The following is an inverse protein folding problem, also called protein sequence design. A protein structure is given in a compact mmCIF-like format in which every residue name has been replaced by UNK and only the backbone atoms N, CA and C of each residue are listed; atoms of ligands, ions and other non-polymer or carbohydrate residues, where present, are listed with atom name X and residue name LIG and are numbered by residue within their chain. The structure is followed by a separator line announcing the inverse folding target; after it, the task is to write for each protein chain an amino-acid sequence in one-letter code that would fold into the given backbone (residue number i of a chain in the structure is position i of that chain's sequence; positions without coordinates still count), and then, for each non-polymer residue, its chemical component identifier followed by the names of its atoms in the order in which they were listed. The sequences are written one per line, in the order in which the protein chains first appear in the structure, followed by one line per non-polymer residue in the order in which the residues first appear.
data_IF_187554951118
#
_entry.id   IF_187554951118
#
_cell.length_a   1.000
_cell.length_b   1.000
_cell.length_c   1.000
_cell.angle_alpha   90.00
_cell.angle_beta   90.00
_cell.angle_gamma   90.00
#
_symmetry.space_group_name_H-M   'P 1'
#
loop_
_entity.id
_entity.type
_entity.pdbx_description
1 polymer ?
#
# COMPACT_ATOMS: atom_id res chain seq x y z
N UNK A 1 -1.14 -3.06 -30.50
CA UNK A 1 -2.15 -2.51 -30.45
C UNK A 1 -3.43 -3.66 -31.49
N UNK A 2 -4.33 -3.62 -30.10
CA UNK A 2 -5.25 -4.86 -30.48
C UNK A 2 -5.67 -4.97 -31.72
N UNK A 3 -6.16 -6.50 -32.21
CA UNK A 3 -6.62 -7.77 -32.56
C UNK A 3 -8.26 -6.81 -32.59
N UNK A 4 -8.78 -6.78 -31.75
CA UNK A 4 -9.75 -7.11 -31.42
C UNK A 4 -10.89 -5.63 -31.10
N UNK A 5 -9.93 -4.55 -30.94
CA UNK A 5 -10.51 -3.09 -30.95
C UNK A 5 -9.74 -1.92 -31.71
N UNK A 6 -10.27 -0.96 -32.03
CA UNK A 6 -10.45 -0.16 -32.96
C UNK A 6 -9.59 0.69 -32.45
N UNK A 7 -8.73 1.32 -30.83
CA UNK A 7 -7.84 1.17 -30.20
C UNK A 7 -8.00 1.24 -28.96
N UNK A 8 -6.31 1.63 -27.95
CA UNK A 8 -6.59 2.08 -26.54
C UNK A 8 -8.04 2.32 -25.93
N UNK A 9 -8.76 3.55 -26.45
CA UNK A 9 -9.58 4.29 -26.12
C UNK A 9 -10.67 3.58 -25.77
N UNK A 10 -11.15 2.58 -26.59
CA UNK A 10 -12.34 1.85 -27.24
C UNK A 10 -12.04 0.68 -25.77
N UNK A 11 -11.06 -0.01 -25.49
CA UNK A 11 -10.74 -0.59 -24.80
C UNK A 11 -10.97 -0.05 -23.19
N UNK A 12 -10.33 0.68 -22.69
CA UNK A 12 -10.13 1.76 -21.75
C UNK A 12 -11.91 1.96 -21.33
N UNK A 13 -12.44 2.60 -22.35
CA UNK A 13 -13.85 3.17 -22.42
C UNK A 13 -14.95 1.82 -21.97
N UNK A 14 -14.53 0.28 -22.54
CA UNK A 14 -15.21 -0.89 -22.23
C UNK A 14 -15.12 -1.06 -20.74
N UNK A 15 -13.78 -1.23 -20.46
CA UNK A 15 -13.25 -1.61 -18.84
C UNK A 15 -13.64 -1.04 -17.79
N UNK A 16 -13.84 0.36 -18.22
CA UNK A 16 -14.53 2.00 -17.29
C UNK A 16 -15.69 1.27 -16.94
N UNK A 17 -16.33 1.32 -18.30
CA UNK A 17 -17.98 0.95 -17.88
C UNK A 17 -18.11 -0.14 -17.36
N UNK A 18 -17.21 -1.12 -17.08
CA UNK A 18 -17.52 -3.22 -16.68
C UNK A 18 -17.16 -2.30 -15.48
N UNK A 19 -16.26 -1.50 -14.62
CA UNK A 19 -15.36 -1.13 -13.24
C UNK A 19 -17.11 -0.41 -12.98
N UNK A 20 -17.91 0.67 -13.47
CA UNK A 20 -18.86 1.50 -13.02
C UNK A 20 -20.14 0.51 -12.84
N UNK A 21 -20.04 -0.39 -13.68
CA UNK A 21 -21.38 -1.76 -13.47
C UNK A 21 -21.06 -1.55 -12.16
N UNK A 22 -19.77 -2.73 -12.24
CA UNK A 22 -19.97 -3.96 -10.51
C UNK A 22 -19.50 -2.72 -9.55
N UNK A 23 -19.03 -1.65 -9.54
CA UNK A 23 -18.66 -1.22 -8.42
C UNK A 23 -19.15 0.13 -8.21
N UNK A 24 -19.76 0.82 -8.82
CA UNK A 24 -20.45 1.94 -8.89
C UNK A 24 -22.08 1.02 -8.62
N UNK A 25 -22.05 -0.03 -9.10
CA UNK A 25 -23.83 -0.51 -8.79
C UNK A 25 -23.71 -1.10 -7.78
N UNK A 26 -22.96 -1.61 -7.24
CA UNK A 26 -22.74 -2.32 -5.67
C UNK A 26 -22.74 -1.15 -4.83
N UNK A 27 -21.97 -0.28 -4.83
CA UNK A 27 -22.03 0.79 -4.24
C UNK A 27 -23.53 1.83 -4.08
N UNK A 28 -24.18 1.85 -5.30
CA UNK A 28 -26.07 2.59 -5.54
C UNK A 28 -26.47 1.08 -4.63
N UNK A 29 -26.75 0.30 -4.71
CA UNK A 29 -27.48 -0.77 -4.39
C UNK A 29 -27.12 -0.50 -2.31
N UNK A 30 -26.13 0.00 -2.04
CA UNK A 30 -25.80 -0.15 -0.57
C UNK A 30 -25.89 1.58 -0.10
N UNK A 31 -26.26 2.21 -1.08
CA UNK A 31 -26.79 3.37 -0.35
C UNK A 31 -25.41 4.49 -0.50
N UNK A 32 -24.79 3.95 -1.15
CA UNK A 32 -22.90 4.89 -0.99
C UNK A 32 -22.74 4.93 -2.10
N UNK A 33 -22.22 6.70 -1.62
CA UNK A 33 -22.23 7.46 -2.90
C UNK A 33 -20.85 7.65 -3.59
N UNK A 34 -19.82 6.39 -2.71
CA UNK A 34 -18.53 6.35 -2.73
C UNK A 34 -17.82 4.71 -2.84
N UNK A 35 -17.36 4.09 -3.79
CA UNK A 35 -16.94 3.11 -3.50
C UNK A 35 -15.39 2.58 -3.48
N UNK A 36 -14.58 1.82 -2.90
CA UNK A 36 -13.23 1.30 -2.35
C UNK A 36 -12.91 0.30 -2.84
N UNK A 37 -12.21 0.17 -3.66
CA UNK A 37 -11.09 -0.85 -3.68
C UNK A 37 -10.16 -1.65 -2.88
N UNK A 38 -9.39 -2.90 -2.62
CA UNK A 38 -8.47 -2.83 -2.16
C UNK A 38 -7.72 -3.75 -2.70
N UNK A 39 -6.36 -3.61 -3.31
CA UNK A 39 -5.81 -4.85 -3.83
C UNK A 39 -4.43 -4.36 -3.73
N UNK A 40 -3.72 -5.09 -2.59
CA UNK A 40 -2.52 -4.05 -2.53
C UNK A 40 -1.11 -4.19 -3.95
N UNK A 41 -2.04 -4.98 -4.87
CA UNK A 41 -0.66 -5.03 -6.11
C UNK A 41 -0.97 -3.94 -7.02
N UNK A 42 -2.15 -3.28 -7.05
CA UNK A 42 -2.92 -2.57 -7.90
C UNK A 42 -1.68 -1.19 -7.48
N UNK A 43 -1.13 -1.01 -6.45
CA UNK A 43 0.19 0.10 -6.44
C UNK A 43 1.20 -0.43 -7.91
N UNK A 44 0.73 -1.54 -8.64
CA UNK A 44 1.84 -1.40 -10.01
C UNK A 44 1.34 -0.75 -10.99
N UNK A 45 0.00 -0.52 -11.38
CA UNK A 45 -0.79 -0.53 -12.15
C UNK A 45 -1.34 1.28 -12.13
N UNK A 46 -0.97 1.66 -10.85
CA UNK A 46 -1.65 3.03 -10.66
C UNK A 46 -1.99 4.21 -12.20
N UNK A 47 -0.79 4.48 -13.02
CA UNK A 47 -0.78 5.06 -14.47
C UNK A 47 -2.49 4.30 -15.22
N UNK A 48 -2.63 2.90 -15.32
CA UNK A 48 -3.84 2.78 -15.88
C UNK A 48 -5.19 2.78 -14.89
N UNK A 49 -5.15 2.72 -13.58
CA UNK A 49 -6.16 2.87 -12.80
C UNK A 49 -6.49 4.26 -12.70
N UNK A 50 -5.39 5.56 -13.26
CA UNK A 50 -5.86 6.62 -13.82
C UNK A 50 -5.96 6.83 -14.90
N UNK A 51 -6.04 6.24 -15.53
CA UNK A 51 -6.55 6.56 -16.82
C UNK A 51 -8.06 5.94 -16.92
N UNK A 52 -8.54 4.66 -16.33
CA UNK A 52 -9.30 3.67 -16.10
C UNK A 52 -10.32 5.11 -15.38
N UNK A 53 -9.77 5.33 -14.37
CA UNK A 53 -10.35 6.44 -13.36
C UNK A 53 -10.34 7.32 -12.83
N UNK A 54 -10.02 8.24 -13.78
CA UNK A 54 -9.43 9.88 -13.80
C UNK A 54 -9.62 10.30 -12.49
N UNK A 55 -10.63 9.89 -11.95
CA UNK A 55 -11.34 10.84 -9.97
C UNK A 55 -10.54 9.70 -9.24
N UNK A 56 -9.90 8.89 -9.21
CA UNK A 56 -9.47 7.72 -8.32
C UNK A 56 -8.59 8.55 -7.62
N UNK A 57 -8.59 8.31 -6.01
CA UNK A 57 -7.65 8.40 -5.18
C UNK A 57 -6.57 7.47 -5.25
N UNK A 58 -5.72 7.17 -5.27
CA UNK A 58 -4.89 5.93 -4.57
C UNK A 58 -4.41 5.78 -3.10
N UNK A 59 -4.89 5.26 -2.39
CA UNK A 59 -4.30 5.22 -0.94
C UNK A 59 -3.21 4.12 -0.51
N UNK A 60 -1.46 4.55 -0.87
CA UNK A 60 -0.91 3.46 0.18
C UNK A 60 -0.62 3.75 1.42
N UNK A 61 -0.90 2.61 1.84
CA UNK A 61 -0.68 2.06 3.14
C UNK A 61 0.63 1.50 3.33
N UNK A 62 1.87 1.85 4.03
CA UNK A 62 3.09 1.65 4.26
C UNK A 62 2.64 1.23 5.76
N UNK A 63 4.30 0.24 6.04
CA UNK A 63 4.26 0.17 7.47
C UNK A 63 6.18 -0.18 7.41
N UNK A 64 6.58 0.04 8.31
CA UNK A 64 7.95 -0.50 8.62
C UNK A 64 8.20 -2.01 7.78
N UNK A 65 9.72 -1.54 6.77
CA UNK A 65 9.90 -2.94 5.92
C UNK A 65 10.19 -4.38 6.99
N UNK A 66 10.79 -4.02 7.90
CA UNK A 66 10.97 -4.96 8.86
C UNK A 66 9.85 -6.33 9.24
N UNK A 67 8.73 -4.54 9.95
CA UNK A 67 7.66 -5.34 10.58
C UNK A 67 6.65 -6.06 9.31
N UNK A 68 6.60 -5.63 7.75
CA UNK A 68 6.02 -6.22 6.65
C UNK A 68 7.12 -7.42 6.57
N UNK A 69 8.08 -7.96 6.66
CA UNK A 69 8.68 -8.89 7.11
C UNK A 69 8.23 -10.13 7.81
N UNK A 70 8.35 -9.91 8.86
CA UNK A 70 7.70 -10.76 9.98
C UNK A 70 6.56 -10.67 9.54
N UNK A 71 5.85 -10.15 9.70
CA UNK A 71 4.38 -10.15 8.96
C UNK A 71 3.96 -11.18 7.80
N UNK A 72 4.80 -11.54 7.06
CA UNK A 72 5.02 -11.80 5.69
C UNK A 72 4.94 -13.63 6.57
N UNK A 73 6.58 -13.69 7.23
CA UNK A 73 6.92 -14.73 7.59
C UNK A 73 5.52 -15.45 8.52
N UNK A 74 4.91 -14.84 9.10
CA UNK A 74 4.01 -15.70 9.99
C UNK A 74 2.45 -15.98 8.57
N UNK A 75 2.47 -15.83 7.40
CA UNK A 75 1.38 -16.24 6.77
C UNK A 75 1.63 -17.68 6.31
N UNK A 76 0.73 -18.31 5.66
CA UNK A 76 1.25 -19.54 4.80
C UNK A 76 1.21 -20.01 3.45
N UNK A 77 0.94 -18.31 3.12
CA UNK A 77 1.20 -18.04 1.78
C UNK A 77 2.47 -17.67 1.01
N UNK A 78 3.26 -17.29 2.30
CA UNK A 78 4.61 -15.92 2.13
C UNK A 78 5.39 -17.45 2.25
N UNK A 79 6.64 -16.94 1.66
CA UNK A 79 7.73 -17.53 1.94
C UNK A 79 8.31 -17.66 3.70
N UNK A 80 8.85 -19.16 3.73
CA UNK A 80 8.54 -19.46 5.48
C UNK A 80 10.40 -18.99 5.94
N UNK A 81 10.98 -18.63 5.31
CA UNK A 81 12.11 -18.34 5.33
C UNK A 81 12.71 -16.27 4.97
N UNK A 82 13.69 -16.31 6.21
CA UNK A 82 13.69 -14.56 6.20
C UNK A 82 14.46 -14.50 4.58
N UNK A 83 15.71 -14.75 4.17
CA UNK A 83 16.08 -14.47 2.66
C UNK A 83 14.58 -15.05 1.35
N UNK A 84 13.78 -15.99 2.06
CA UNK A 84 12.73 -16.29 0.60
C UNK A 84 11.94 -15.03 0.89
N UNK A 85 11.94 -14.07 1.87
CA UNK A 85 10.48 -13.63 2.24
C UNK A 85 10.94 -11.78 1.58
N UNK A 86 12.60 -12.00 1.81
CA UNK A 86 13.06 -10.52 1.44
C UNK A 86 13.71 -11.17 -0.13
N UNK A 87 13.64 -11.61 -0.70
CA UNK A 87 13.89 -12.03 -1.87
C UNK A 87 12.03 -11.58 -2.72
N UNK A 88 11.19 -12.09 -2.01
CA UNK A 88 9.75 -11.38 -2.71
C UNK A 88 9.53 -9.71 -2.12
N UNK A 89 10.17 -9.45 -1.03
CA UNK A 89 9.62 -8.10 -0.84
C UNK A 89 10.59 -7.02 -1.17
N UNK A 90 11.65 -7.11 -1.30
CA UNK A 90 12.51 -5.98 -1.41
C UNK A 90 12.59 -5.81 -3.48
N UNK A 91 12.04 -6.44 -4.26
CA UNK A 91 11.46 -5.91 -5.98
C UNK A 91 10.30 -5.30 -5.75
N UNK A 92 9.48 -5.68 -5.06
CA UNK A 92 7.81 -4.94 -4.53
C UNK A 92 8.46 -3.17 -4.19
N UNK A 93 9.28 -3.07 -3.13
CA UNK A 93 9.73 -1.62 -2.46
C UNK A 93 10.66 -1.18 -3.95
N UNK A 94 11.65 -1.79 -4.16
CA UNK A 94 12.19 -1.01 -5.51
C UNK A 94 11.42 -0.94 -6.34
N UNK A 95 10.70 -1.12 -6.95
CA UNK A 95 9.42 -1.15 -8.32
C UNK A 95 8.71 0.05 -7.61
N UNK A 96 7.99 0.01 -6.49
CA UNK A 96 7.48 1.28 -5.90
C UNK A 96 8.21 2.51 -6.09
N UNK A 97 9.09 2.54 -5.45
CA UNK A 97 10.71 2.98 -5.38
C UNK A 97 11.14 3.88 -6.62
N UNK A 98 11.15 2.74 -7.82
CA UNK A 98 11.35 3.78 -8.81
C UNK A 98 10.50 4.65 -9.45
N UNK A 99 8.79 4.45 -9.42
CA UNK A 99 8.10 4.80 -9.37
C UNK A 99 7.54 6.23 -9.11
N UNK A 100 7.97 5.84 -7.54
CA UNK A 100 8.09 7.23 -6.64
C UNK A 100 9.47 8.37 -7.54
N UNK A 101 10.65 7.74 -7.96
CA UNK A 101 11.27 8.79 -8.52
C UNK A 101 11.26 9.46 -10.04
N UNK A 102 10.23 7.91 -10.37
CA UNK A 102 10.43 8.46 -12.01
C UNK A 102 9.57 10.31 -12.04
N UNK A 103 8.97 10.57 -10.92
CA UNK A 103 8.06 12.14 -10.63
C UNK A 103 7.11 12.27 -11.07
N UNK A 104 6.29 10.79 -11.73
CA UNK A 104 4.72 10.28 -11.97
C UNK A 104 3.78 10.70 -10.93
N UNK A 105 4.19 10.76 -9.24
CA UNK A 105 3.36 11.37 -8.21
C UNK A 105 3.03 12.62 -7.91
N UNK A 106 3.60 13.51 -8.62
CA UNK A 106 3.37 15.16 -8.44
C UNK A 106 2.41 16.02 -9.03
N UNK A 107 1.25 16.23 -8.62
CA UNK A 107 -0.28 16.22 -8.92
C UNK A 107 -0.99 15.40 -9.15
N UNK A 108 -0.85 13.88 -9.12
CA UNK A 108 -1.76 12.98 -9.23
C UNK A 108 -2.42 12.72 -7.63
N UNK A 109 -3.31 12.58 -7.79
CA UNK A 109 -4.56 11.64 -6.58
C UNK A 109 -3.58 10.47 -5.79
N UNK A 110 -3.07 10.84 -5.33
CA UNK A 110 -2.03 9.69 -4.90
C UNK A 110 -1.61 10.50 -2.65
N UNK A 111 -2.22 9.58 -2.12
CA UNK A 111 -1.76 9.75 -0.48
C UNK A 111 -1.13 8.66 0.26
N UNK A 112 0.26 8.92 0.69
CA UNK A 112 1.19 7.71 1.56
C UNK A 112 0.54 7.83 2.61
N UNK A 113 -0.16 6.89 3.85
CA UNK A 113 -0.63 6.50 5.05
C UNK A 113 0.84 5.97 5.61
N UNK A 114 1.22 5.71 7.13
CA UNK A 114 2.08 5.19 7.90
C UNK A 114 0.84 4.49 8.44
N UNK A 115 1.03 3.13 8.83
CA UNK A 115 0.26 2.11 9.75
C UNK A 115 0.21 2.44 10.85
N UNK A 116 1.53 2.50 11.28
CA UNK A 116 2.03 3.91 12.64
C UNK A 116 0.77 4.38 12.93
N UNK A 117 0.77 5.33 12.37
CA UNK A 117 0.54 6.85 12.33
C UNK A 117 -0.79 6.09 12.58
N UNK A 118 -1.30 5.79 12.23
CA UNK A 118 -3.43 5.33 12.22
C UNK A 118 -3.03 4.71 13.67
N UNK A 119 -2.42 3.99 14.04
CA UNK A 119 -2.10 3.14 15.23
C UNK A 119 -2.03 3.90 16.26
N UNK A 120 -1.17 4.89 15.96
CA UNK A 120 -1.24 6.31 17.52
C UNK A 120 -2.12 6.93 17.47
N UNK A 121 -2.79 7.60 16.70
CA UNK A 121 -4.08 8.11 16.66
C UNK A 121 -5.29 8.02 15.53
N UNK A 122 -5.81 6.55 15.79
CA UNK A 122 -7.23 6.78 14.75
C UNK A 122 -8.12 7.30 14.46
N UNK A 123 -8.16 8.03 15.33
CA UNK A 123 -9.72 9.37 14.84
C UNK A 123 -8.70 10.41 14.40
N UNK A 124 -7.79 11.37 14.64
CA UNK A 124 -7.17 11.62 13.89
C UNK A 124 -6.81 11.91 12.39
N UNK A 125 -5.92 10.73 12.36
CA UNK A 125 -5.83 10.51 11.32
C UNK A 125 -6.41 9.79 10.12
N UNK A 126 -7.88 9.30 10.67
CA UNK A 126 -9.09 8.68 10.06
C UNK A 126 -9.70 10.14 9.34
N UNK A 127 -9.93 11.23 10.37
CA UNK A 127 -10.53 12.49 9.77
C UNK A 127 -9.31 12.68 8.97
N UNK A 128 -8.30 13.14 8.98
CA UNK A 128 -7.33 13.40 7.94
C UNK A 128 -7.29 12.88 6.96
N UNK A 129 -7.20 11.68 7.15
CA UNK A 129 -7.18 11.17 5.79
C UNK A 129 -8.82 11.19 4.84
N UNK A 130 -9.91 11.07 5.41
CA UNK A 130 -11.01 11.16 4.71
C UNK A 130 -10.92 12.72 4.23
N UNK A 131 -10.98 14.23 5.22
CA UNK A 131 -10.49 15.19 4.59
C UNK A 131 -10.04 15.68 3.09
N UNK A 132 -8.66 14.58 3.37
CA UNK A 132 -7.58 14.65 2.11
C UNK A 132 -7.96 14.12 0.85
N UNK A 133 -9.53 12.95 0.85
CA UNK A 133 -9.93 12.49 0.15
C UNK A 133 -11.00 13.05 -0.57
N UNK A 134 -11.50 14.13 0.74
CA UNK A 134 -12.81 14.54 0.30
C UNK A 134 -14.06 14.30 0.42
N UNK A 135 -14.17 12.85 1.36
CA UNK A 135 -14.86 12.38 1.82
C UNK A 135 -16.09 12.44 2.79
N UNK A 136 -16.57 12.29 3.50
CA UNK A 136 -17.12 12.25 4.78
C UNK A 136 -16.84 11.31 5.79
N UNK A 137 -16.47 11.89 6.77
CA UNK A 137 -15.87 10.57 7.95
C UNK A 137 -16.55 9.52 8.01
N UNK A 138 -16.25 8.22 8.01
CA UNK A 138 -16.55 7.29 8.45
C UNK A 138 -16.16 6.82 9.99
N UNK A 139 -16.81 7.05 10.95
CA UNK A 139 -16.13 6.60 11.89
C UNK A 139 -16.74 5.50 12.35
N UNK A 140 -15.39 5.09 12.56
CA UNK A 140 -15.31 3.26 12.51
C UNK A 140 -14.20 3.11 13.94
N UNK A 141 -14.12 2.36 14.68
CA UNK A 141 -13.43 1.29 15.09
C UNK A 141 -11.95 1.50 14.82
N UNK A 142 -10.45 1.73 15.28
CA UNK A 142 -9.34 1.06 14.75
C UNK A 142 -9.41 -0.60 14.77
N UNK A 143 -8.80 -0.99 13.55
CA UNK A 143 -8.42 -2.15 13.77
C UNK A 143 -6.68 -2.20 13.41
N UNK A 144 -6.11 -0.80 13.95
CA UNK A 144 -4.88 -1.04 13.69
C UNK A 144 -4.21 -0.95 15.00
N UNK A 145 -3.58 -2.41 15.36
CA UNK A 145 -2.95 -2.09 17.08
C UNK A 145 -1.33 -1.81 17.22
N UNK A 146 -1.28 -1.05 17.78
CA UNK A 146 0.18 -0.57 17.86
C UNK A 146 0.97 -2.00 17.94
N UNK A 147 1.02 -2.63 19.08
CA UNK A 147 1.65 -4.02 19.10
C UNK A 147 1.80 -4.70 18.10
N UNK A 148 0.97 -4.94 17.01
CA UNK A 148 0.87 -5.60 15.69
C UNK A 148 1.56 -4.92 15.03
N UNK A 149 1.66 -3.86 15.14
CA UNK A 149 2.75 -2.72 14.00
C UNK A 149 3.71 -2.72 14.37
N UNK A 150 3.85 -2.22 15.45
CA UNK A 150 5.60 -2.29 16.22
C UNK A 150 6.45 -3.13 15.83
N UNK A 151 8.14 -2.97 15.59
CA UNK A 151 8.79 -3.67 15.08
C UNK A 151 9.00 -4.95 14.51
N UNK A 152 7.90 -5.95 15.98
CA UNK A 152 7.73 -7.32 16.26
C UNK A 152 9.49 -7.47 16.32
N UNK A 153 10.00 -6.89 17.43
CA UNK A 153 11.15 -7.19 17.42
C UNK A 153 11.86 -8.75 18.26
N UNK A 154 10.66 -9.15 18.72
CA UNK A 154 11.02 -10.46 19.49
C UNK A 154 10.74 -11.75 18.62
N UNK A 155 10.25 -11.49 17.01
CA UNK A 155 10.26 -12.45 16.25
C UNK A 155 11.53 -12.76 15.21
N UNK A 156 12.15 -11.85 15.28
CA UNK A 156 13.61 -12.29 14.79
C UNK A 156 14.94 -12.48 16.03
N UNK A 157 15.78 -14.00 15.55
CA UNK A 157 17.18 -14.00 16.58
C UNK A 157 17.78 -12.62 16.18
N UNK A 158 18.88 -12.15 16.90
CA UNK A 158 19.61 -11.37 16.40
C UNK A 158 20.48 -11.20 15.17
N UNK A 159 20.53 -12.31 14.62
CA UNK A 159 21.24 -13.02 13.16
C UNK A 159 20.00 -12.54 11.86
N UNK A 160 19.34 -13.05 12.42
CA UNK A 160 18.09 -13.04 11.21
C UNK A 160 17.45 -11.26 11.20
N UNK A 161 17.21 -10.72 12.51
CA UNK A 161 17.29 -9.41 12.73
C UNK A 161 18.64 -8.33 11.50
N UNK A 162 19.50 -8.82 11.90
CA UNK A 162 20.51 -8.32 11.36
C UNK A 162 20.98 -8.24 10.18
N UNK A 163 20.27 -9.37 9.21
CA UNK A 163 20.18 -9.73 7.80
C UNK A 163 19.55 -9.24 7.24
N UNK A 164 17.93 -8.95 8.16
CA UNK A 164 16.75 -7.92 7.43
C UNK A 164 17.17 -6.71 7.17
N UNK A 165 17.35 -6.01 8.37
CA UNK A 165 18.10 -4.85 8.60
C UNK A 165 19.48 -4.48 7.74
N UNK A 166 20.10 -5.08 7.25
CA UNK A 166 21.16 -5.16 5.98
C UNK A 166 20.23 -4.87 4.95
N UNK A 167 19.62 -5.78 4.30
CA UNK A 167 19.00 -6.37 3.44
C UNK A 167 17.78 -5.05 2.81
N UNK A 168 17.50 -3.91 3.64
CA UNK A 168 16.41 -3.43 3.46
C UNK A 168 16.88 -2.10 4.04
N UNK A 169 17.97 -1.74 4.25
CA UNK A 169 18.75 -0.50 4.99
C UNK A 169 18.78 0.53 3.61
N UNK A 170 18.63 0.37 2.84
CA UNK A 170 18.27 1.73 1.54
C UNK A 170 16.81 1.80 1.69
N UNK A 171 15.71 1.11 1.82
CA UNK A 171 14.44 1.09 1.50
C UNK A 171 14.11 1.83 2.60
N UNK A 172 14.09 1.27 3.93
CA UNK A 172 13.80 2.18 4.90
C UNK A 172 14.12 3.60 5.37
N UNK A 173 14.83 4.22 5.09
CA UNK A 173 14.80 5.82 4.78
C UNK A 173 13.93 6.08 3.83
N UNK A 174 14.22 5.18 2.54
CA UNK A 174 13.74 6.33 1.49
C UNK A 174 11.78 5.77 1.62
N UNK A 175 11.28 4.87 2.38
CA UNK A 175 10.06 4.86 3.12
C UNK A 175 9.51 5.87 4.18
N UNK A 176 10.53 6.98 4.27
CA UNK A 176 10.37 7.62 5.77
C UNK A 176 10.17 7.47 6.45
N UNK A 177 10.67 5.81 7.63
CA UNK A 177 11.24 5.67 8.23
C UNK A 177 13.38 5.59 9.02
N UNK A 178 12.99 5.89 10.43
CA UNK A 178 14.70 6.07 10.57
C UNK A 178 15.30 5.11 10.57
N UNK A 179 16.78 5.08 10.82
CA UNK A 179 17.39 3.75 10.77
C UNK A 179 17.94 4.01 12.09
N UNK A 180 17.59 2.68 13.08
CA UNK A 180 17.84 2.40 13.72
C UNK A 180 19.35 1.87 13.98
N UNK A 181 19.85 2.72 14.87
CA UNK A 181 21.33 2.35 15.68
C UNK A 181 21.18 0.92 15.53
N UNK A 182 22.42 0.67 15.28
CA UNK A 182 23.09 -1.14 15.12
C UNK A 182 22.99 -1.50 16.65
N UNK A 183 22.09 -2.43 17.04
CA UNK A 183 22.06 -3.15 18.08
C UNK A 183 23.65 -3.69 18.61
N UNK A 184 23.82 -2.85 19.94
CA UNK A 184 24.97 -3.13 20.64
C UNK A 184 24.78 -4.32 21.56
N UNK A 185 25.87 -5.43 20.97
CA UNK A 185 26.09 -6.50 21.44
C UNK A 185 26.33 -6.80 22.67
#
# INVERSE_FOLDING_TARGET
MPRYFRDRGELVGILRSLVDTLFGGAAADAGKPTWCEKTPFNLFAMDFLWELSPEATIVHIKRHPVAVLASHLAQSWAPSTVDGTLAYLVPVYQRWLAWKDAGGLAGRRYVEVRAEDLAADWPGQRRALFERLGVEDAVTASTFRADKLAHRDDQFDADARASAEKALSEIIPLMGYEKRAPFKA
#
